data_IF_783060653458
#
_entry.id   IF_783060653458
#
_cell.length_a   1.000
_cell.length_b   1.000
_cell.length_c   1.000
_cell.angle_alpha   90.00
_cell.angle_beta   90.00
_cell.angle_gamma   90.00
#
_symmetry.space_group_name_H-M   'P 1'
#
loop_
_entity.id
_entity.type
_entity.pdbx_description
1 polymer ?
#
# COMPACT_ATOMS: atom_id res chain seq x y z
N UNK A 1 -11.98 -6.81 -16.19
CA UNK A 1 -10.86 -6.22 -15.87
C UNK A 1 -10.69 -6.10 -14.41
N UNK A 2 -9.40 -6.71 -14.64
CA UNK A 2 -9.15 -8.10 -13.18
C UNK A 2 -8.93 -7.10 -11.74
N UNK A 3 -10.29 -7.88 -10.52
CA UNK A 3 -10.60 -7.63 -9.31
C UNK A 3 -8.93 -8.28 -8.47
N UNK A 4 -7.98 -8.20 -8.93
CA UNK A 4 -6.99 -9.40 -8.54
C UNK A 4 -5.51 -7.85 -8.44
N UNK A 5 -6.20 -6.50 -8.71
CA UNK A 5 -4.77 -5.65 -9.42
C UNK A 5 -4.07 -5.18 -7.66
N UNK A 6 -4.93 -4.96 -6.54
CA UNK A 6 -4.69 -4.68 -5.01
C UNK A 6 -4.59 -5.61 -4.40
N UNK A 7 -4.15 -6.96 -4.38
CA UNK A 7 -4.51 -8.39 -4.07
C UNK A 7 -4.28 -7.89 -2.59
N UNK A 8 -5.38 -8.13 -1.36
CA UNK A 8 -5.33 -8.68 0.26
C UNK A 8 -5.75 -6.65 0.82
N UNK A 9 -5.74 -5.81 -0.23
CA UNK A 9 -6.65 -4.64 -0.02
C UNK A 9 -8.26 -4.53 0.60
N UNK A 10 -8.53 -3.84 1.57
CA UNK A 10 -10.09 -3.52 1.75
C UNK A 10 -10.28 -2.78 2.16
N UNK A 11 -11.55 -2.03 1.94
CA UNK A 11 -12.12 -0.96 2.74
C UNK A 11 -11.14 0.58 2.81
N UNK A 12 -10.58 1.23 3.58
CA UNK A 12 -10.05 2.63 3.71
C UNK A 12 -8.74 2.55 2.70
N UNK A 13 -7.76 1.75 2.78
CA UNK A 13 -6.49 1.36 2.14
C UNK A 13 -6.77 1.12 0.89
N UNK A 14 -7.72 0.38 0.30
CA UNK A 14 -8.49 0.14 -1.17
C UNK A 14 -8.66 1.30 -2.01
N UNK A 15 -9.91 2.18 -1.01
CA UNK A 15 -9.89 3.18 -1.62
C UNK A 15 -9.19 4.41 -2.42
N UNK A 16 -8.15 4.60 -1.21
CA UNK A 16 -7.40 5.33 -1.23
C UNK A 16 -6.31 4.72 -2.40
N UNK A 17 -5.99 3.35 -2.57
CA UNK A 17 -5.15 3.11 -3.38
C UNK A 17 -5.38 3.16 -5.23
N UNK A 18 -6.92 2.56 -5.10
CA UNK A 18 -7.68 2.62 -6.14
C UNK A 18 -7.88 4.06 -6.62
N UNK A 19 -8.00 5.02 -5.59
CA UNK A 19 -7.94 6.53 -6.03
C UNK A 19 -6.95 7.38 -6.64
N UNK A 20 -5.95 7.11 -6.80
CA UNK A 20 -4.92 7.33 -6.71
C UNK A 20 -4.30 6.35 -8.56
N UNK A 21 -5.15 5.60 -8.32
CA UNK A 21 -4.95 4.26 -10.03
C UNK A 21 -3.53 3.54 -9.35
N UNK A 22 -3.11 3.24 -8.39
CA UNK A 22 -1.72 2.77 -7.99
C UNK A 22 -2.19 1.37 -8.14
N UNK A 23 -0.91 0.40 -8.82
CA UNK A 23 -0.88 -1.07 -9.13
C UNK A 23 0.00 -1.86 -7.97
N UNK A 24 -0.24 -2.66 -7.87
CA UNK A 24 1.18 -3.70 -7.17
C UNK A 24 2.30 -3.50 -8.11
N UNK A 25 3.51 -3.22 -7.58
CA UNK A 25 4.53 -2.63 -8.37
C UNK A 25 5.03 -1.63 -8.03
N UNK A 26 3.96 -0.34 -7.78
CA UNK A 26 4.02 0.35 -8.06
C UNK A 26 5.34 1.15 -7.16
N UNK A 27 6.18 2.54 -7.34
CA UNK A 27 6.94 3.08 -6.26
C UNK A 27 6.21 4.41 -5.97
N UNK A 28 5.27 4.20 -4.68
CA UNK A 28 4.90 4.96 -3.64
C UNK A 28 5.25 5.58 -3.11
N UNK A 29 5.14 6.90 -2.91
CA UNK A 29 5.33 7.87 -1.98
C UNK A 29 4.39 7.98 -1.03
N UNK A 30 4.46 7.80 0.27
CA UNK A 30 3.93 8.50 1.58
C UNK A 30 4.14 9.28 2.53
N UNK A 31 3.18 10.24 2.30
CA UNK A 31 3.93 11.77 3.65
C UNK A 31 2.80 11.50 4.42
N UNK A 32 3.49 11.33 6.04
CA UNK A 32 2.52 11.51 7.16
C UNK A 32 3.35 12.29 8.33
N UNK A 33 2.63 13.49 8.22
CA UNK A 33 3.34 14.43 9.26
C UNK A 33 4.72 14.70 8.66
N UNK A 34 5.81 14.55 9.60
CA UNK A 34 6.50 14.82 9.24
C UNK A 34 7.96 13.60 8.88
N UNK A 35 7.32 12.66 8.06
CA UNK A 35 7.91 11.44 7.48
C UNK A 35 7.39 11.38 6.00
N UNK A 36 8.34 10.60 5.63
CA UNK A 36 8.08 10.29 4.08
C UNK A 36 8.66 8.78 4.50
N UNK A 37 7.67 7.80 3.53
CA UNK A 37 8.10 6.55 3.17
C UNK A 37 7.85 6.37 1.57
N UNK A 38 8.76 5.65 1.48
CA UNK A 38 9.12 5.88 -0.23
C UNK A 38 9.40 4.32 -0.37
N UNK A 39 8.85 3.57 -1.41
CA UNK A 39 9.03 1.87 -1.54
C UNK A 39 7.72 1.28 -2.15
N UNK A 40 8.23 0.55 -2.75
CA UNK A 40 7.16 -0.35 -3.68
C UNK A 40 6.12 -0.65 -3.07
N UNK A 41 5.01 -0.49 -3.78
CA UNK A 41 3.63 -1.25 -3.07
C UNK A 41 3.49 -2.40 -3.16
N UNK A 42 3.25 -3.39 -2.15
CA UNK A 42 3.17 -4.99 -2.50
C UNK A 42 1.79 -5.31 -1.85
N UNK A 43 1.36 -6.40 -2.09
CA UNK A 43 -0.08 -7.57 -1.62
C UNK A 43 0.25 -7.42 -0.09
N UNK A 44 -0.85 -7.04 0.57
CA UNK A 44 -1.53 -7.54 1.68
C UNK A 44 -1.72 -8.43 2.18
N UNK A 45 -1.53 -8.94 3.43
CA UNK A 45 -2.38 -9.73 3.84
C UNK A 45 -3.59 -10.01 3.96
N UNK A 46 -4.54 -10.61 3.60
CA UNK A 46 -5.82 -10.70 3.56
C UNK A 46 -6.38 -10.25 5.12
N UNK A 47 -5.54 -11.20 6.07
CA UNK A 47 -6.29 -10.98 7.37
C UNK A 47 -6.16 -9.75 8.08
N UNK A 48 -4.80 -9.02 7.70
CA UNK A 48 -4.96 -7.59 8.08
C UNK A 48 -6.14 -6.63 8.65
N UNK A 49 -5.93 -5.98 8.99
CA UNK A 49 -6.90 -4.58 9.12
C UNK A 49 -7.51 -3.76 7.37
N UNK A 50 -7.96 -3.04 7.75
CA UNK A 50 -8.39 -1.99 6.35
C UNK A 50 -7.51 -0.55 6.02
N UNK A 51 -6.73 -0.32 7.32
CA UNK A 51 -6.22 0.71 7.62
C UNK A 51 -4.69 1.02 7.47
N UNK A 52 -4.13 0.10 6.44
CA UNK A 52 -2.47 0.27 6.35
C UNK A 52 -2.32 -0.06 5.01
N UNK A 53 -1.30 0.51 4.44
CA UNK A 53 -0.48 0.51 2.87
C UNK A 53 0.98 0.10 3.03
N UNK A 54 1.37 -1.40 2.31
CA UNK A 54 2.64 -2.26 2.96
C UNK A 54 3.03 -1.73 1.39
N UNK A 55 4.53 -0.95 1.86
CA UNK A 55 5.75 -0.69 1.03
C UNK A 55 6.77 -1.56 1.34
N UNK A 56 7.84 -2.31 0.61
CA UNK A 56 9.06 -2.29 0.37
C UNK A 56 9.92 -1.86 0.52
N UNK A 57 10.85 -1.34 0.88
CA UNK A 57 11.58 -0.39 1.18
C UNK A 57 13.02 -0.84 0.32
N UNK A 58 13.68 0.22 -0.03
CA UNK A 58 15.22 -0.29 -1.02
C UNK A 58 16.22 -0.91 0.09
N UNK A 59 15.89 -0.90 1.36
CA UNK A 59 16.48 -1.93 1.81
C UNK A 59 16.12 -3.50 1.88
N UNK A 60 15.17 -3.67 1.56
CA UNK A 60 14.55 -4.99 1.27
C UNK A 60 13.40 -5.38 2.42
N UNK A 61 13.09 -4.58 3.34
CA UNK A 61 12.21 -3.99 4.48
C UNK A 61 11.24 -3.92 4.24
N UNK A 62 9.78 -4.56 4.52
CA UNK A 62 8.48 -4.27 4.33
C UNK A 62 8.18 -3.85 5.93
N UNK A 63 7.32 -2.29 5.61
CA UNK A 63 6.48 -1.46 6.52
C UNK A 63 5.11 -1.72 6.17
N UNK A 64 4.16 -1.74 7.09
CA UNK A 64 2.93 -0.85 7.45
C UNK A 64 2.67 0.74 7.57
N UNK A 65 2.20 1.41 6.38
CA UNK A 65 2.44 2.86 7.33
C UNK A 65 0.57 2.77 7.44
N UNK A 66 0.13 3.43 8.70
CA UNK A 66 -1.35 3.35 8.80
C UNK A 66 -1.83 4.37 8.07
N UNK A 67 -2.75 4.39 7.36
CA UNK A 67 -3.56 5.97 7.21
C UNK A 67 -3.29 7.04 8.25
#
# INVERSE_FOLDING_TARGET
MSEEALSGYKGAALEILKGIGAEIGDLIRITKADQVYEGILIPRSEYGDDRHIVLKLKSGYNVGVRL
#
